data_IF_577336740715
#
_entry.id   IF_577336740715
#
_cell.length_a   1.000
_cell.length_b   1.000
_cell.length_c   1.000
_cell.angle_alpha   90.00
_cell.angle_beta   90.00
_cell.angle_gamma   90.00
#
_symmetry.space_group_name_H-M   'P 1'
#
loop_
_entity.id
_entity.type
_entity.pdbx_description
1 polymer ?
#
# COMPACT_ATOMS: atom_id res chain seq x y z
N UNK A 1 -38.82 47.84 -36.77
CA UNK A 1 -38.23 46.24 -36.97
C UNK A 1 -37.73 46.36 -36.12
N UNK A 2 -37.62 45.39 -35.58
CA UNK A 2 -37.29 44.61 -33.99
C UNK A 2 -36.00 43.80 -34.56
N UNK A 3 -34.55 44.19 -34.59
CA UNK A 3 -33.39 43.49 -35.08
C UNK A 3 -33.09 43.24 -33.39
N UNK A 4 -33.18 41.72 -33.26
CA UNK A 4 -32.85 40.88 -32.08
C UNK A 4 -31.62 40.53 -32.33
N UNK A 5 -30.92 41.00 -31.74
CA UNK A 5 -29.24 40.35 -31.99
C UNK A 5 -28.78 39.30 -30.76
N UNK A 6 -28.26 38.34 -30.76
CA UNK A 6 -28.06 36.97 -30.41
C UNK A 6 -27.64 37.08 -28.81
N UNK A 7 -28.18 36.50 -27.62
CA UNK A 7 -27.81 36.40 -26.61
C UNK A 7 -26.38 35.42 -26.75
N UNK A 8 -25.26 36.04 -26.56
CA UNK A 8 -23.66 34.93 -26.61
C UNK A 8 -23.77 33.89 -25.38
N UNK A 9 -23.93 33.00 -26.13
CA UNK A 9 -24.15 31.78 -25.35
C UNK A 9 -22.54 31.82 -24.60
N UNK A 10 -22.71 31.91 -23.62
CA UNK A 10 -21.57 31.36 -22.09
C UNK A 10 -21.31 30.42 -22.21
N UNK A 11 -20.35 29.71 -23.39
CA UNK A 11 -19.53 28.40 -23.17
C UNK A 11 -19.06 28.70 -21.78
N UNK A 12 -19.50 27.81 -20.64
CA UNK A 12 -18.86 27.87 -19.48
C UNK A 12 -17.60 27.39 -19.64
N UNK A 13 -16.82 27.75 -19.91
CA UNK A 13 -15.47 27.72 -19.76
C UNK A 13 -15.09 26.16 -19.21
N UNK A 14 -14.36 25.25 -19.60
CA UNK A 14 -13.88 24.22 -18.30
C UNK A 14 -13.04 24.54 -17.42
N UNK A 15 -13.40 24.77 -15.77
CA UNK A 15 -12.22 24.63 -15.31
C UNK A 15 -10.71 24.33 -14.93
N UNK A 16 -11.02 23.00 -15.95
CA UNK A 16 -9.89 22.40 -16.09
C UNK A 16 -9.58 21.83 -17.23
N UNK A 17 -8.50 21.71 -18.34
CA UNK A 17 -8.34 20.97 -19.29
C UNK A 17 -7.20 19.69 -19.60
N UNK A 18 -7.29 18.73 -20.01
CA UNK A 18 -6.50 17.84 -20.61
C UNK A 18 -5.10 18.49 -20.29
N UNK A 19 -4.24 19.12 -21.01
CA UNK A 19 -2.96 20.00 -21.27
C UNK A 19 -2.77 20.36 -20.13
N UNK A 20 -3.57 21.11 -19.34
CA UNK A 20 -3.22 21.59 -18.39
C UNK A 20 -2.67 20.75 -17.42
N UNK A 21 -3.79 19.27 -16.80
CA UNK A 21 -3.36 18.06 -16.20
C UNK A 21 -2.02 17.74 -16.48
N UNK A 22 -1.62 17.79 -17.80
CA UNK A 22 -0.31 16.97 -18.11
C UNK A 22 0.96 17.94 -18.48
N UNK A 23 0.73 18.97 -17.84
CA UNK A 23 1.66 20.29 -17.52
C UNK A 23 2.28 20.46 -16.33
N UNK A 24 0.79 19.78 -15.60
CA UNK A 24 0.86 19.68 -13.80
C UNK A 24 1.57 18.05 -13.62
N UNK A 25 1.73 16.68 -14.39
CA UNK A 25 2.43 16.38 -13.91
C UNK A 25 3.47 16.42 -14.04
N UNK A 26 3.97 16.51 -15.17
CA UNK A 26 5.33 16.72 -15.76
C UNK A 26 6.23 17.74 -14.86
N UNK A 27 5.63 18.73 -14.15
CA UNK A 27 6.13 19.98 -13.21
C UNK A 27 6.58 18.73 -11.95
N UNK A 28 5.32 18.15 -11.62
CA UNK A 28 5.54 17.30 -10.20
C UNK A 28 6.81 15.84 -11.13
N UNK A 29 7.00 15.99 -11.46
CA UNK A 29 7.92 14.39 -11.79
C UNK A 29 9.22 15.20 -12.06
N UNK A 30 9.35 16.65 -12.23
CA UNK A 30 10.54 17.40 -12.99
C UNK A 30 11.04 17.79 -11.84
N UNK A 31 10.41 18.51 -10.73
CA UNK A 31 10.63 18.98 -9.33
C UNK A 31 10.59 18.02 -7.79
N UNK A 32 10.03 16.52 -8.51
CA UNK A 32 10.26 15.25 -7.42
C UNK A 32 9.17 16.12 -5.87
N UNK A 33 8.13 16.67 -6.24
CA UNK A 33 7.43 17.28 -5.16
C UNK A 33 6.88 16.38 -4.55
N UNK A 34 7.08 16.47 -2.92
CA UNK A 34 6.40 15.96 -2.14
C UNK A 34 4.89 16.41 -2.36
N UNK A 35 3.84 15.50 -2.62
CA UNK A 35 2.27 15.44 -2.89
C UNK A 35 1.99 15.12 -1.33
N UNK A 36 0.39 16.17 -0.71
CA UNK A 36 0.14 15.53 -0.16
C UNK A 36 -0.42 13.79 -0.25
N UNK A 37 -0.50 13.15 0.68
CA UNK A 37 -1.10 11.12 0.66
C UNK A 37 -2.53 11.37 0.24
N UNK A 38 -2.57 10.79 -0.81
CA UNK A 38 -3.98 10.42 -1.41
C UNK A 38 -4.90 9.72 0.34
N UNK A 39 -5.87 10.17 0.17
CA UNK A 39 -6.91 9.35 0.97
C UNK A 39 -7.78 8.17 0.94
N UNK A 40 -8.66 8.27 -0.56
CA UNK A 40 -9.27 7.43 -1.06
C UNK A 40 -9.08 7.08 -2.17
N UNK A 41 -8.23 7.83 -2.98
CA UNK A 41 -8.34 7.73 -4.71
C UNK A 41 -6.72 8.34 -5.50
N UNK A 42 -6.47 7.68 -6.24
CA UNK A 42 -5.16 8.06 -6.87
C UNK A 42 -5.33 7.85 -8.26
N UNK A 43 -4.82 8.71 -9.18
CA UNK A 43 -4.77 9.26 -10.28
C UNK A 43 -3.60 8.48 -10.73
N UNK A 44 -3.79 7.47 -11.96
CA UNK A 44 -2.90 6.74 -12.50
C UNK A 44 -2.07 7.33 -14.00
N UNK A 45 -1.18 8.28 -13.78
CA UNK A 45 -0.15 8.25 -15.45
C UNK A 45 0.93 7.78 -15.23
N UNK A 46 1.23 6.49 -16.60
CA UNK A 46 2.73 6.69 -17.10
C UNK A 46 3.18 5.27 -16.16
N UNK A 47 2.43 4.61 -15.33
CA UNK A 47 2.64 3.57 -14.28
C UNK A 47 2.81 3.95 -12.75
N UNK A 48 2.56 5.69 -12.65
CA UNK A 48 3.07 6.41 -11.24
C UNK A 48 1.43 6.54 -10.83
N UNK A 49 1.64 7.08 -9.55
CA UNK A 49 0.06 7.82 -8.89
C UNK A 49 0.37 8.81 -8.22
N UNK A 50 -0.65 9.57 -8.47
CA UNK A 50 -0.96 10.38 -8.23
C UNK A 50 -1.87 11.18 -7.18
N UNK A 51 -2.23 12.01 -5.90
CA UNK A 51 -2.92 12.49 -5.60
C UNK A 51 -3.74 13.04 -6.62
N UNK A 52 -4.80 12.91 -6.88
CA UNK A 52 -5.92 13.59 -7.92
C UNK A 52 -5.80 14.94 -7.79
N UNK A 53 -6.59 15.17 -6.38
CA UNK A 53 -6.61 16.73 -5.84
C UNK A 53 -5.49 18.00 -5.95
N UNK A 54 -4.49 16.88 -5.58
CA UNK A 54 -3.04 17.82 -5.98
C UNK A 54 -2.33 18.22 -7.36
N UNK A 55 -3.00 17.13 -8.08
CA UNK A 55 -2.51 17.62 -9.17
C UNK A 55 -3.66 18.80 -9.83
N UNK A 56 -4.86 18.43 -9.62
CA UNK A 56 -6.44 19.15 -9.71
C UNK A 56 -5.70 20.86 -9.33
N UNK A 57 -5.61 20.97 -8.31
CA UNK A 57 -4.90 22.22 -7.59
C UNK A 57 -3.63 22.86 -8.21
N UNK A 58 -2.86 21.70 -9.02
CA UNK A 58 -1.58 22.66 -9.33
C UNK A 58 -2.02 23.01 -10.65
N UNK A 59 -2.92 21.98 -11.39
CA UNK A 59 -3.21 22.13 -12.98
C UNK A 59 -4.06 23.68 -13.19
N UNK A 60 -5.04 24.12 -12.27
CA UNK A 60 -5.86 24.94 -11.93
C UNK A 60 -4.94 26.44 -11.69
N UNK A 61 -3.81 26.52 -10.68
CA UNK A 61 -2.90 26.82 -10.20
C UNK A 61 -2.58 27.67 -12.05
N UNK A 62 -2.28 26.33 -12.69
CA UNK A 62 -1.12 26.74 -13.50
C UNK A 62 -2.20 27.87 -14.91
N UNK A 63 -3.27 27.23 -14.91
CA UNK A 63 -4.46 27.39 -15.73
C UNK A 63 -5.07 29.16 -16.06
N UNK A 64 -4.67 29.39 -14.35
CA UNK A 64 -5.08 30.70 -13.83
C UNK A 64 -3.40 32.01 -13.84
N UNK A 65 -2.74 31.40 -14.19
CA UNK A 65 -1.41 32.19 -13.58
C UNK A 65 -1.33 32.20 -12.20
N UNK A 66 -2.20 31.85 -11.48
CA UNK A 66 -2.06 32.40 -10.22
C UNK A 66 -1.34 31.48 -9.05
N UNK A 67 -0.65 31.62 -8.21
CA UNK A 67 0.00 30.82 -7.60
C UNK A 67 -0.62 30.34 -6.35
N UNK A 68 -1.47 31.31 -6.17
CA UNK A 68 -2.34 31.31 -4.71
C UNK A 68 -3.57 30.55 -4.95
N UNK A 69 -3.99 30.33 -6.15
CA UNK A 69 -5.57 29.82 -6.57
C UNK A 69 -5.83 28.38 -5.78
N UNK A 70 -7.02 28.39 -5.40
CA UNK A 70 -7.38 26.79 -4.47
C UNK A 70 -8.01 26.44 -5.25
N UNK A 71 -8.36 25.59 -5.47
CA UNK A 71 -9.38 24.18 -6.40
C UNK A 71 -10.72 24.49 -5.41
N UNK A 72 -11.54 25.28 -6.06
CA UNK A 72 -12.87 25.43 -5.55
C UNK A 72 -13.28 24.54 -5.39
N UNK A 73 -13.32 23.15 -5.64
CA UNK A 73 -14.37 21.96 -5.17
C UNK A 73 -13.84 21.61 -3.69
N UNK A 74 -14.83 21.33 -2.66
CA UNK A 74 -14.59 20.71 -1.85
C UNK A 74 -14.10 19.09 -1.43
N UNK A 75 -13.36 18.34 -0.46
CA UNK A 75 -13.44 17.54 0.04
C UNK A 75 -14.89 16.48 -0.56
N UNK A 76 -14.89 15.78 -1.27
CA UNK A 76 -15.67 15.12 -1.95
C UNK A 76 -16.77 15.12 -3.13
N UNK A 77 -16.87 16.74 -3.89
CA UNK A 77 -16.81 16.73 -4.80
C UNK A 77 -15.86 16.23 -5.37
N UNK A 78 -16.72 16.13 -7.80
CA UNK A 78 -15.97 14.88 -8.16
C UNK A 78 -14.93 16.00 -8.74
N UNK A 79 -14.02 15.76 -8.32
CA UNK A 79 -12.49 16.15 -8.83
C UNK A 79 -12.20 14.68 -9.93
N UNK A 80 -12.61 13.54 -9.44
CA UNK A 80 -12.34 12.12 -9.89
C UNK A 80 -13.12 12.22 -11.21
N UNK A 81 -14.16 12.99 -11.27
CA UNK A 81 -15.33 12.93 -12.43
C UNK A 81 -14.64 13.88 -13.78
N UNK A 82 -14.47 15.15 -13.07
CA UNK A 82 -13.42 15.69 -13.79
C UNK A 82 -12.01 15.47 -14.47
N UNK A 83 -11.37 14.55 -13.82
CA UNK A 83 -10.32 13.96 -14.39
C UNK A 83 -10.37 12.88 -15.65
N UNK A 84 -11.37 12.23 -14.87
CA UNK A 84 -12.03 11.35 -15.80
C UNK A 84 -12.72 11.61 -17.41
N UNK A 85 -13.79 12.74 -17.25
CA UNK A 85 -13.91 13.50 -18.29
C UNK A 85 -13.06 14.16 -19.18
N UNK A 86 -11.76 14.19 -18.65
CA UNK A 86 -10.37 14.26 -19.65
C UNK A 86 -9.26 13.03 -20.07
N UNK A 87 -10.14 12.03 -20.20
CA UNK A 87 -9.53 10.66 -20.37
C UNK A 87 -8.32 10.22 -18.95
N UNK A 88 -8.15 10.62 -17.95
CA UNK A 88 -7.13 10.38 -16.93
C UNK A 88 -7.72 8.93 -16.05
N UNK A 89 -7.52 8.02 -16.08
CA UNK A 89 -8.10 6.56 -15.07
C UNK A 89 -7.00 7.09 -13.33
N UNK A 90 -8.76 7.32 -12.31
CA UNK A 90 -8.32 7.19 -11.15
C UNK A 90 -8.77 5.89 -10.61
N UNK A 91 -7.92 5.61 -9.68
CA UNK A 91 -8.30 3.96 -9.14
C UNK A 91 -8.00 3.96 -7.59
N UNK A 92 -9.19 3.06 -6.90
CA UNK A 92 -8.67 3.49 -5.66
C UNK A 92 -7.59 3.15 -5.15
N UNK A 93 -7.25 3.40 -3.87
CA UNK A 93 -6.37 3.21 -3.08
C UNK A 93 -6.26 1.28 -2.32
N UNK A 94 -5.52 0.78 -2.92
CA UNK A 94 -5.38 -0.53 -2.81
C UNK A 94 -5.50 -0.79 -1.02
N UNK A 95 -6.47 -0.98 -0.24
CA UNK A 95 -5.74 -1.25 0.97
C UNK A 95 -4.97 -2.09 1.39
N UNK A 96 -3.58 -2.32 1.58
CA UNK A 96 -2.38 -2.57 2.51
C UNK A 96 -2.98 -3.41 3.59
N UNK A 97 -3.62 -4.41 3.77
CA UNK A 97 -3.81 -5.53 4.35
C UNK A 97 -2.16 -5.51 4.58
N UNK A 98 -1.39 -4.95 5.58
CA UNK A 98 -0.39 -4.88 5.74
C UNK A 98 -0.45 -6.18 6.87
N UNK A 99 0.51 -7.48 6.52
CA UNK A 99 0.72 -8.76 6.52
C UNK A 99 1.71 -8.50 7.57
N UNK A 100 2.31 -7.87 8.49
CA UNK A 100 3.02 -7.57 9.58
C UNK A 100 2.66 -7.37 11.03
N UNK A 101 1.07 -7.42 10.79
CA UNK A 101 0.27 -6.53 12.27
C UNK A 101 -0.30 -8.15 12.50
N UNK A 102 -0.33 -9.04 11.86
CA UNK A 102 -1.02 -10.52 12.54
C UNK A 102 -0.64 -11.46 13.19
N UNK A 103 1.36 -11.03 13.11
CA UNK A 103 1.74 -11.44 14.20
C UNK A 103 1.68 -11.61 15.64
N UNK A 104 1.72 -10.75 16.54
CA UNK A 104 1.50 -10.39 17.57
C UNK A 104 0.00 -10.87 18.49
N UNK A 105 -1.47 -11.13 17.05
CA UNK A 105 -2.47 -11.81 17.57
C UNK A 105 -2.20 -13.55 17.60
N UNK A 106 -1.08 -13.91 17.10
CA UNK A 106 -0.83 -15.61 16.40
C UNK A 106 -0.11 -16.19 17.36
N UNK A 107 0.67 -15.03 18.26
CA UNK A 107 1.06 -15.64 19.35
C UNK A 107 0.43 -15.69 20.30
N UNK A 108 -0.25 -14.60 20.60
CA UNK A 108 -1.53 -14.80 21.73
C UNK A 108 -2.05 -15.81 21.83
N UNK A 109 -2.83 -16.07 20.33
CA UNK A 109 -3.28 -17.24 20.78
C UNK A 109 -2.84 -18.94 20.43
N UNK A 110 -1.32 -18.87 20.79
CA UNK A 110 -0.96 -20.10 21.06
C UNK A 110 -0.40 -20.22 22.35
N UNK A 111 -0.04 -19.20 22.57
CA UNK A 111 0.47 -18.69 23.92
C UNK A 111 -0.88 -19.42 25.14
N UNK A 112 -2.00 -18.79 24.69
CA UNK A 112 -3.49 -19.14 25.12
C UNK A 112 -4.06 -20.27 24.83
N UNK A 113 -3.60 -21.27 23.56
CA UNK A 113 -3.70 -22.59 23.39
C UNK A 113 -2.66 -23.48 24.66
N UNK A 114 -1.50 -22.91 24.69
CA UNK A 114 -0.45 -23.39 25.76
C UNK A 114 -0.58 -23.61 27.15
N UNK A 115 -1.31 -22.52 27.55
CA UNK A 115 -1.34 -22.39 29.13
C UNK A 115 -2.65 -23.34 29.08
N UNK A 116 -3.94 -23.48 28.29
CA UNK A 116 -5.02 -24.60 28.20
C UNK A 116 -4.59 -25.53 28.65
N UNK A 117 -3.65 -26.30 27.79
CA UNK A 117 -3.08 -27.28 27.31
C UNK A 117 -2.13 -28.24 28.50
N UNK A 118 -1.56 -26.66 28.99
CA UNK A 118 -0.47 -27.27 30.31
C UNK A 118 -0.66 -26.77 31.81
N UNK A 119 -1.91 -25.91 31.74
CA UNK A 119 -1.95 -25.30 33.05
C UNK A 119 -0.96 -24.03 33.11
N UNK A 120 -1.83 -22.78 33.76
CA UNK A 120 -0.87 -21.68 34.11
C UNK A 120 0.39 -21.82 35.25
N UNK A 121 1.52 -21.68 34.38
CA UNK A 121 2.26 -21.76 35.63
C UNK A 121 2.01 -20.89 36.90
N UNK A 122 1.96 -21.90 38.45
CA UNK A 122 2.54 -21.01 39.26
C UNK A 122 3.26 -19.48 39.63
N UNK A 123 2.82 -18.30 39.82
CA UNK A 123 3.69 -17.46 40.35
C UNK A 123 4.89 -17.28 41.44
N UNK A 124 5.23 -18.77 41.45
CA UNK A 124 6.59 -18.72 42.30
C UNK A 124 7.26 -19.79 41.91
N UNK A 125 7.97 -20.12 41.36
CA UNK A 125 9.49 -20.56 40.83
C UNK A 125 10.21 -19.74 39.69
N UNK A 126 10.55 -18.60 40.00
CA UNK A 126 11.87 -18.14 39.72
C UNK A 126 13.00 -19.13 40.28
N UNK A 127 13.86 -19.51 40.01
CA UNK A 127 15.06 -20.56 40.59
C UNK A 127 14.59 -21.95 41.21
N UNK A 128 14.72 -23.06 39.93
CA UNK A 128 15.59 -23.91 40.14
C UNK A 128 15.85 -24.63 39.02
N UNK A 129 17.22 -24.54 38.35
CA UNK A 129 17.77 -25.18 37.16
C UNK A 129 17.60 -27.02 37.84
N UNK A 130 16.78 -27.20 37.57
CA UNK A 130 16.24 -28.77 37.79
C UNK A 130 17.76 -29.13 36.08
N UNK A 131 18.71 -29.68 36.63
CA UNK A 131 19.70 -30.42 36.02
C UNK A 131 19.11 -31.71 35.33
N UNK A 132 18.39 -31.88 34.75
CA UNK A 132 17.80 -33.01 33.87
C UNK A 132 19.28 -33.92 33.42
N UNK A 133 19.68 -34.53 33.79
CA UNK A 133 21.10 -35.25 33.57
C UNK A 133 20.58 -35.87 32.50
N UNK A 134 20.88 -35.72 30.80
CA UNK A 134 20.75 -36.78 30.00
C UNK A 134 20.89 -38.24 30.42
N UNK A 135 20.43 -39.14 30.05
CA UNK A 135 20.89 -40.56 30.16
C UNK A 135 21.82 -40.38 28.80
N UNK A 136 22.71 -41.43 29.58
CA UNK A 136 23.99 -41.64 28.84
C UNK A 136 23.47 -42.69 27.61
N UNK A 137 23.22 -42.50 26.39
CA UNK A 137 23.07 -43.59 25.55
C UNK A 137 23.78 -44.88 25.32
N UNK A 138 23.39 -45.95 25.47
CA UNK A 138 23.71 -47.01 25.73
C UNK A 138 23.76 -47.89 23.95
N UNK A 139 23.96 -46.95 22.64
CA UNK A 139 24.53 -47.74 22.00
C UNK A 139 25.90 -47.41 21.51
N UNK A 140 26.48 -48.32 21.96
CA UNK A 140 27.65 -48.73 21.27
C UNK A 140 27.63 -49.77 20.43
N UNK A 141 27.24 -49.39 18.72
CA UNK A 141 27.56 -50.20 17.65
C UNK A 141 27.85 -49.69 16.73
N UNK A 142 28.78 -49.53 16.58
CA UNK A 142 28.99 -49.18 14.85
C UNK A 142 28.32 -49.52 13.84
N UNK A 143 27.72 -48.58 13.07
CA UNK A 143 26.76 -49.49 12.01
C UNK A 143 28.06 -50.47 10.89
N UNK A 144 27.97 -51.38 10.64
CA UNK A 144 28.85 -52.02 9.61
C UNK A 144 29.29 -51.13 8.41
N UNK A 145 30.72 -51.25 7.89
CA UNK A 145 30.80 -50.37 7.17
C UNK A 145 30.75 -51.23 5.67
N UNK A 146 29.80 -50.91 5.39
CA UNK A 146 29.29 -51.15 3.77
C UNK A 146 30.07 -51.24 3.10
N UNK A 147 30.70 -52.07 2.52
CA UNK A 147 31.80 -52.46 1.34
C UNK A 147 31.89 -51.96 0.21
N UNK A 148 32.65 -51.31 -0.85
CA UNK A 148 32.37 -50.96 -2.45
C UNK A 148 32.12 -52.58 -3.15
N UNK A 149 32.33 -53.69 -2.13
CA UNK A 149 31.97 -54.81 -3.31
C UNK A 149 30.90 -55.10 -3.04
N UNK A 150 30.33 -55.42 -1.90
CA UNK A 150 28.77 -55.70 -1.13
C UNK A 150 27.98 -54.36 -2.65
N UNK A 151 28.22 -52.91 -2.69
CA UNK A 151 27.19 -52.49 -3.61
C UNK A 151 27.26 -52.83 -5.12
N UNK A 152 28.64 -53.34 -5.35
CA UNK A 152 28.67 -54.18 -6.70
C UNK A 152 27.72 -55.48 -6.91
N UNK A 153 27.55 -56.35 -6.32
CA UNK A 153 26.38 -57.18 -6.45
C UNK A 153 25.20 -57.22 -6.46
N UNK A 154 24.93 -56.08 -6.03
CA UNK A 154 23.46 -55.56 -6.39
C UNK A 154 22.91 -54.92 -7.82
N UNK A 155 24.16 -55.16 -8.77
CA UNK A 155 23.65 -54.57 -9.80
C UNK A 155 23.16 -55.42 -11.04
#
# INVERSE_FOLDING_TARGET
>A
MTDVSPASAASTAPLLTREQVLRALRLIERESRQLPPSTVYELLYRGRRYPPRAVAELAYRLAQANPQARWPHPAGQPTNAALEALDFTIVAKRPILAAGSAQDQGQAAEQQAEDLYTGPPPPDQAAEASAVAEPTPAYTSLPPAYTKQEALDEL
#
